data_IF_252438599844
#
_entry.id   IF_252438599844
#
_cell.length_a   1.000
_cell.length_b   1.000
_cell.length_c   1.000
_cell.angle_alpha   90.00
_cell.angle_beta   90.00
_cell.angle_gamma   90.00
#
_symmetry.space_group_name_H-M   'P 1'
#
loop_
_entity.id
_entity.type
_entity.pdbx_description
1 polymer ?
#
# COMPACT_ATOMS: atom_id res chain seq x y z
N UNK A 1 53.98 -0.24 4.45
CA UNK A 1 52.61 0.55 4.22
C UNK A 1 51.61 -0.01 4.17
N UNK A 2 50.81 -0.14 5.47
CA UNK A 2 49.13 -0.41 5.99
C UNK A 2 48.21 0.29 5.43
N UNK A 3 47.70 -0.51 4.82
CA UNK A 3 46.12 0.32 3.92
C UNK A 3 45.17 -0.13 4.48
N UNK A 4 45.29 0.77 5.86
CA UNK A 4 43.75 0.94 6.94
C UNK A 4 42.69 1.09 6.15
N UNK A 5 41.96 -0.44 5.60
CA UNK A 5 40.39 -0.27 5.34
C UNK A 5 39.40 -0.04 6.34
N UNK A 6 38.82 1.77 5.91
CA UNK A 6 37.90 1.99 7.29
C UNK A 6 36.86 1.45 6.17
N UNK A 7 35.84 0.90 7.38
CA UNK A 7 34.53 0.23 6.95
C UNK A 7 33.62 1.68 7.41
N UNK A 8 33.26 2.23 5.93
CA UNK A 8 32.67 3.16 5.76
C UNK A 8 31.14 2.00 5.85
N UNK A 9 30.13 2.55 7.53
CA UNK A 9 28.83 1.57 7.68
C UNK A 9 28.16 1.83 6.30
N UNK A 10 27.26 1.15 6.04
CA UNK A 10 26.53 0.86 4.94
C UNK A 10 25.31 0.96 5.69
N UNK A 11 24.10 1.81 5.68
CA UNK A 11 22.64 2.04 6.31
C UNK A 11 22.00 1.44 5.07
N UNK A 12 21.56 0.47 5.17
CA UNK A 12 20.40 0.05 4.29
C UNK A 12 19.26 0.61 4.93
N UNK A 13 18.75 1.33 3.41
CA UNK A 13 17.38 2.07 3.67
C UNK A 13 16.59 1.23 2.64
N UNK A 14 15.94 0.41 3.27
CA UNK A 14 14.91 -0.28 2.22
C UNK A 14 13.82 0.34 3.06
N UNK A 15 13.45 0.94 2.09
CA UNK A 15 11.63 1.51 1.94
C UNK A 15 11.05 0.02 1.17
N UNK A 16 10.86 -1.01 1.85
CA UNK A 16 10.29 -1.74 1.52
C UNK A 16 8.81 -1.48 2.24
N UNK A 17 7.56 -1.22 1.43
CA UNK A 17 5.96 -1.10 1.86
C UNK A 17 5.79 -2.89 1.73
N UNK A 18 6.37 -3.63 2.54
CA UNK A 18 5.69 -4.88 2.60
C UNK A 18 4.39 -4.73 3.56
N UNK A 19 3.44 -4.89 3.00
CA UNK A 19 2.12 -5.16 3.78
C UNK A 19 2.68 -5.99 5.45
N UNK A 20 3.48 -6.86 5.37
CA UNK A 20 3.66 -7.58 6.17
C UNK A 20 4.53 -6.89 7.77
N UNK A 21 3.02 -7.12 8.61
CA UNK A 21 2.64 -7.56 10.06
C UNK A 21 3.93 -7.86 11.07
N UNK A 22 5.02 -6.78 10.76
CA UNK A 22 6.18 -6.73 11.98
C UNK A 22 5.55 -7.18 13.30
N UNK A 23 5.83 -7.72 13.84
CA UNK A 23 5.47 -8.32 15.44
C UNK A 23 6.84 -8.21 15.84
N UNK A 24 6.78 -6.85 16.68
CA UNK A 24 7.73 -6.05 17.19
C UNK A 24 7.48 -6.67 18.83
N UNK A 25 8.05 -6.96 19.95
CA UNK A 25 7.39 -7.49 21.40
C UNK A 25 7.29 -6.66 22.25
N UNK A 26 6.22 -5.84 22.97
CA UNK A 26 6.09 -5.26 23.48
C UNK A 26 6.66 -5.08 24.93
N UNK A 27 7.43 -3.54 24.11
CA UNK A 27 8.20 -3.01 26.11
C UNK A 27 7.15 -2.02 26.30
N UNK A 28 6.80 -2.35 27.37
CA UNK A 28 6.20 -1.77 28.52
C UNK A 28 7.21 -0.05 29.11
N UNK A 29 6.36 0.45 27.72
CA UNK A 29 6.88 2.01 28.46
C UNK A 29 5.47 3.07 29.00
N UNK A 30 5.72 3.57 30.53
CA UNK A 30 4.39 3.68 30.97
C UNK A 30 4.31 5.16 30.50
N UNK A 31 2.84 5.19 30.45
CA UNK A 31 1.76 6.79 29.80
C UNK A 31 2.45 7.86 30.44
N UNK A 32 3.16 8.50 29.20
CA UNK A 32 3.34 10.00 29.39
C UNK A 32 2.53 10.66 29.14
N UNK A 33 1.42 11.65 29.73
CA UNK A 33 0.72 12.69 29.76
C UNK A 33 0.89 13.42 28.49
N UNK A 34 0.19 13.11 27.29
CA UNK A 34 -0.25 14.12 25.84
C UNK A 34 -0.21 15.26 26.51
N UNK A 35 0.45 16.23 25.97
CA UNK A 35 0.26 17.74 25.83
C UNK A 35 -1.04 17.91 25.14
N UNK A 36 -1.84 18.59 25.54
CA UNK A 36 -2.94 19.68 24.73
C UNK A 36 -2.79 20.93 24.56
N UNK A 37 -2.93 20.82 23.09
CA UNK A 37 -2.72 21.95 22.49
C UNK A 37 -1.41 22.29 21.04
N UNK A 38 -1.82 21.70 20.34
CA UNK A 38 -2.03 21.80 18.81
C UNK A 38 -2.99 20.93 18.20
N UNK A 39 -3.56 22.04 16.73
CA UNK A 39 -4.01 21.49 15.57
C UNK A 39 -4.07 20.32 15.60
N UNK A 40 -4.28 18.94 15.76
CA UNK A 40 -4.28 17.74 15.99
C UNK A 40 -5.51 17.06 14.58
N UNK A 41 -5.39 17.70 13.38
CA UNK A 41 -6.54 17.16 12.48
C UNK A 41 -6.23 17.01 11.31
N UNK A 42 -6.67 16.55 10.69
CA UNK A 42 -6.62 16.06 9.39
C UNK A 42 -7.30 17.27 8.50
N UNK A 43 -6.28 17.64 7.31
CA UNK A 43 -6.58 19.26 6.88
C UNK A 43 -7.29 18.72 5.30
N UNK A 44 -8.06 19.56 5.02
CA UNK A 44 -8.80 19.20 3.80
C UNK A 44 -8.39 19.90 2.51
N UNK A 45 -7.44 19.06 2.16
CA UNK A 45 -7.10 19.77 0.74
C UNK A 45 -7.74 19.84 -0.87
N UNK A 46 -8.35 18.78 -0.89
CA UNK A 46 -9.48 18.37 -1.82
C UNK A 46 -10.64 18.82 -1.50
N UNK A 47 -12.04 19.02 -2.48
CA UNK A 47 -13.46 19.19 -2.48
C UNK A 47 -13.77 17.63 -1.81
N UNK A 48 -14.81 17.97 -0.98
CA UNK A 48 -15.47 16.70 -0.64
C UNK A 48 -16.31 16.22 -2.16
N UNK A 49 -16.66 14.73 -2.33
CA UNK A 49 -17.47 14.01 -3.57
C UNK A 49 -19.02 14.12 -3.00
N UNK A 50 -19.68 14.32 -4.17
CA UNK A 50 -21.19 14.04 -4.21
C UNK A 50 -20.70 12.58 -3.84
N UNK A 51 -22.49 12.64 -2.42
CA UNK A 51 -22.99 11.53 -1.96
C UNK A 51 -23.70 11.02 -2.62
N UNK A 52 -23.79 9.85 -2.93
CA UNK A 52 -25.19 8.55 -3.19
C UNK A 52 -25.54 8.44 -1.78
N UNK A 53 -26.96 8.46 -1.71
CA UNK A 53 -27.97 7.92 -0.73
C UNK A 53 -27.85 6.21 -0.25
N UNK A 54 -27.03 5.42 -1.22
CA UNK A 54 -26.96 4.11 -0.91
C UNK A 54 -25.96 4.01 -1.81
N UNK A 55 -24.79 2.70 -1.35
CA UNK A 55 -23.78 1.99 -2.31
C UNK A 55 -24.36 0.48 -2.35
N UNK A 56 -23.64 0.18 -3.49
CA UNK A 56 -23.22 -1.65 -3.17
C UNK A 56 -22.91 -2.41 -2.27
N UNK A 57 -23.03 -3.46 -2.06
CA UNK A 57 -22.30 -4.11 -1.15
C UNK A 57 -22.15 -5.57 -2.44
N UNK A 58 -20.51 -6.36 -1.98
CA UNK A 58 -20.57 -7.08 -2.59
C UNK A 58 -20.01 -8.89 -1.80
N UNK A 59 -20.75 -9.82 -2.60
CA UNK A 59 -20.29 -10.96 -1.63
C UNK A 59 -18.91 -11.83 -2.17
N UNK A 60 -17.81 -12.19 -1.21
CA UNK A 60 -16.78 -12.93 -1.80
C UNK A 60 -17.32 -14.26 -2.11
N UNK A 61 -17.23 -14.83 -3.08
CA UNK A 61 -17.54 -16.10 -4.04
C UNK A 61 -16.13 -16.69 -3.87
N UNK A 62 -15.08 -16.30 -4.27
CA UNK A 62 -14.00 -17.06 -4.31
C UNK A 62 -12.65 -16.17 -4.12
N UNK A 63 -11.87 -16.71 -3.32
CA UNK A 63 -10.65 -16.36 -2.73
C UNK A 63 -9.15 -16.58 -3.73
N UNK A 64 -8.37 -16.37 -4.60
CA UNK A 64 -6.90 -16.51 -5.02
C UNK A 64 -5.86 -16.11 -3.36
N UNK A 65 -4.70 -16.66 -3.42
CA UNK A 65 -3.46 -16.54 -2.63
C UNK A 65 -2.49 -17.07 -2.91
N UNK A 66 -1.41 -16.56 -3.25
CA UNK A 66 -0.14 -17.13 -3.67
C UNK A 66 0.98 -16.27 -3.09
N UNK A 67 1.37 -17.28 -2.52
CA UNK A 67 3.37 -16.24 -2.23
C UNK A 67 4.21 -17.40 -3.19
N UNK A 68 5.23 -16.33 -3.26
CA UNK A 68 6.66 -17.20 -3.65
C UNK A 68 7.68 -16.24 -3.95
N UNK A 69 8.29 -16.25 -3.29
CA UNK A 69 9.62 -15.39 -3.33
C UNK A 69 11.12 -16.45 -2.95
N UNK A 70 11.97 -15.89 -3.62
CA UNK A 70 13.49 -15.92 -3.18
C UNK A 70 13.89 -15.27 -2.24
N UNK A 71 15.34 -15.87 -1.87
CA UNK A 71 16.37 -14.95 -0.85
C UNK A 71 17.50 -13.99 -1.78
N UNK A 72 16.28 -12.69 -1.17
CA UNK A 72 17.28 -11.43 -2.05
C UNK A 72 19.29 -11.09 -1.83
N UNK A 73 19.87 -11.27 -2.53
CA UNK A 73 21.20 -10.99 -2.46
C UNK A 73 21.41 -9.67 -2.60
N UNK A 74 21.62 -8.84 -1.84
CA UNK A 74 21.83 -7.08 -2.01
C UNK A 74 23.69 -7.29 -2.93
N UNK A 75 23.77 -6.90 -3.83
CA UNK A 75 24.82 -7.29 -5.00
C UNK A 75 24.20 -6.20 -5.88
N UNK A 76 25.71 -5.30 -6.46
CA UNK A 76 25.30 -4.21 -7.83
C UNK A 76 24.74 -5.39 -8.75
N UNK A 77 23.27 -5.10 -9.39
CA UNK A 77 22.50 -5.68 -10.59
C UNK A 77 22.86 -4.99 -11.61
N UNK A 78 22.71 -5.45 -12.78
CA UNK A 78 22.98 -5.18 -14.16
C UNK A 78 21.67 -5.44 -14.43
N UNK A 79 21.50 -4.79 -15.85
CA UNK A 79 20.30 -5.63 -16.41
C UNK A 79 18.73 -5.41 -15.83
N UNK A 80 18.32 -4.44 -14.69
CA UNK A 80 16.93 -4.41 -14.00
C UNK A 80 16.34 -3.98 -15.16
N UNK A 81 15.08 -4.28 -15.05
CA UNK A 81 14.21 -3.94 -16.00
C UNK A 81 13.94 -2.66 -15.73
N UNK A 82 13.23 -2.04 -16.71
CA UNK A 82 12.63 -0.50 -16.85
C UNK A 82 11.41 -0.37 -16.52
N UNK A 83 10.83 0.79 -15.94
CA UNK A 83 8.91 0.52 -15.63
C UNK A 83 8.21 -0.31 -16.41
N UNK A 84 8.73 0.28 -17.89
CA UNK A 84 7.76 -0.34 -19.21
C UNK A 84 8.13 -1.50 -19.19
N UNK A 85 9.24 -2.23 -19.84
CA UNK A 85 9.54 -3.69 -19.51
C UNK A 85 9.11 -4.55 -18.53
N UNK A 86 8.94 -4.11 -17.13
CA UNK A 86 8.71 -4.55 -15.92
C UNK A 86 7.45 -5.05 -15.94
N UNK A 87 6.24 -4.13 -16.64
CA UNK A 87 5.16 -4.69 -16.62
C UNK A 87 4.85 -5.88 -17.57
N UNK A 88 5.29 -5.56 -18.94
CA UNK A 88 5.22 -7.03 -19.77
C UNK A 88 5.54 -8.15 -19.13
N UNK A 89 7.21 -7.54 -18.83
CA UNK A 89 7.35 -9.06 -17.80
C UNK A 89 6.27 -9.83 -16.79
N UNK A 90 5.81 -8.33 -16.16
CA UNK A 90 4.70 -9.14 -14.87
C UNK A 90 3.92 -9.85 -15.44
N UNK A 91 3.30 -9.25 -16.63
CA UNK A 91 1.45 -9.84 -17.28
C UNK A 91 2.09 -11.02 -18.04
N UNK A 92 3.23 -11.14 -18.28
CA UNK A 92 3.85 -12.73 -18.74
C UNK A 92 4.14 -13.47 -17.92
N UNK A 93 4.58 -13.28 -16.90
CA UNK A 93 4.76 -14.23 -15.35
C UNK A 93 3.37 -14.40 -14.87
N UNK A 94 2.26 -13.86 -14.39
CA UNK A 94 1.47 -14.00 -14.02
C UNK A 94 0.33 -14.69 -15.02
N UNK A 95 0.11 -15.26 -16.48
CA UNK A 95 -0.07 -16.51 -17.01
C UNK A 95 0.22 -17.76 -16.33
N UNK A 96 1.14 -18.17 -15.44
CA UNK A 96 1.55 -19.01 -14.83
C UNK A 96 0.51 -19.02 -13.28
N UNK A 97 0.46 -18.28 -13.22
CA UNK A 97 -0.26 -17.85 -11.62
C UNK A 97 -1.72 -17.34 -11.85
N UNK A 98 -2.56 -17.76 -12.90
CA UNK A 98 -4.15 -17.44 -13.21
C UNK A 98 -3.87 -16.21 -13.81
N UNK A 99 -3.35 -15.68 -14.32
CA UNK A 99 -3.40 -14.77 -15.03
C UNK A 99 -4.18 -13.36 -14.27
N UNK A 100 -3.95 -12.05 -15.42
CA UNK A 100 -4.06 -10.88 -14.69
C UNK A 100 -5.86 -10.81 -14.62
N UNK A 101 -6.50 -10.59 -13.29
CA UNK A 101 -7.97 -10.60 -12.80
C UNK A 101 -8.52 -9.17 -13.87
N UNK A 102 -9.39 -9.53 -14.53
CA UNK A 102 -10.37 -8.04 -15.35
C UNK A 102 -10.11 -6.89 -14.60
N UNK A 103 -10.90 -7.04 -13.33
CA UNK A 103 -11.06 -5.83 -12.05
C UNK A 103 -9.65 -5.44 -11.65
N UNK A 104 -8.59 -5.82 -12.27
CA UNK A 104 -7.05 -5.64 -11.72
C UNK A 104 -6.81 -4.21 -12.47
N UNK A 105 -6.30 -3.01 -12.00
CA UNK A 105 -5.89 -1.91 -12.47
C UNK A 105 -4.27 -1.99 -12.13
N UNK A 106 -3.11 -1.29 -13.04
CA UNK A 106 -1.75 -1.06 -12.21
C UNK A 106 -1.88 0.15 -11.38
N UNK A 107 -1.52 -0.01 -10.58
CA UNK A 107 -1.28 0.85 -9.36
C UNK A 107 -0.38 1.47 -9.26
N UNK A 108 1.29 0.86 -9.10
CA UNK A 108 2.29 1.46 -9.48
C UNK A 108 3.62 0.56 -10.25
N UNK A 109 4.28 1.10 -10.63
CA UNK A 109 5.55 0.64 -11.26
C UNK A 109 6.90 1.53 -10.71
N UNK A 110 7.53 0.59 -9.93
CA UNK A 110 8.92 1.19 -9.41
C UNK A 110 10.24 0.68 -9.14
N UNK A 111 11.22 1.33 -9.90
CA UNK A 111 12.52 0.87 -9.31
C UNK A 111 12.78 0.78 -7.92
N UNK A 112 13.73 0.11 -7.82
CA UNK A 112 14.15 0.25 -6.40
C UNK A 112 15.45 -0.05 -6.20
N UNK A 113 16.39 1.09 -5.14
CA UNK A 113 17.38 0.79 -5.59
C UNK A 113 18.24 0.73 -4.40
N UNK A 114 19.63 0.25 -4.13
CA UNK A 114 20.29 0.30 -3.10
C UNK A 114 21.41 1.25 -3.47
N UNK A 115 21.05 2.63 -2.14
CA UNK A 115 21.73 3.65 -1.63
C UNK A 115 22.78 3.69 -1.13
N UNK A 116 23.78 4.08 -1.88
CA UNK A 116 25.48 4.52 -0.95
C UNK A 116 25.30 6.05 0.12
N UNK A 117 25.13 6.11 1.10
CA UNK A 117 24.88 7.35 2.43
C UNK A 117 26.13 7.28 2.52
N UNK A 118 26.26 9.05 2.26
CA UNK A 118 27.27 9.68 3.57
C UNK A 118 26.64 10.10 4.24
N UNK A 119 26.98 9.39 5.51
CA UNK A 119 26.59 10.39 6.68
C UNK A 119 27.19 11.44 7.33
N UNK A 120 28.05 11.79 6.73
CA UNK A 120 28.91 13.15 6.76
C UNK A 120 28.17 14.13 6.14
N UNK A 121 28.00 14.12 5.29
CA UNK A 121 27.08 15.12 3.85
C UNK A 121 25.56 14.87 3.71
N UNK A 122 25.49 13.52 4.86
CA UNK A 122 23.47 13.47 4.62
C UNK A 122 23.34 13.11 3.09
N UNK A 123 23.82 12.82 2.35
CA UNK A 123 23.74 12.34 0.72
C UNK A 123 24.06 11.34 0.25
N UNK A 124 23.17 11.26 -0.31
CA UNK A 124 22.97 9.76 -1.32
C UNK A 124 24.20 9.74 -2.79
N UNK A 125 25.28 9.25 -2.26
CA UNK A 125 26.62 9.51 -3.14
C UNK A 125 26.28 8.69 -4.46
N UNK A 126 25.58 7.11 -4.76
CA UNK A 126 25.60 6.53 -5.69
C UNK A 126 24.35 5.80 -5.27
N UNK A 127 23.67 5.44 -6.09
CA UNK A 127 22.50 4.57 -6.41
C UNK A 127 22.09 3.04 -7.81
N UNK A 128 21.98 2.01 -6.90
CA UNK A 128 22.35 0.78 -7.96
C UNK A 128 20.71 0.59 -7.82
N UNK A 129 20.12 0.04 -8.81
CA UNK A 129 18.90 -0.66 -9.02
C UNK A 129 19.54 -2.19 -8.16
N UNK A 130 18.09 -2.78 -7.91
CA UNK A 130 18.22 -4.03 -7.61
C UNK A 130 17.09 -4.62 -7.80
N UNK A 131 15.27 -4.02 -8.09
CA UNK A 131 14.68 -4.73 -8.63
C UNK A 131 13.39 -3.72 -9.34
N UNK A 132 12.75 -3.80 -10.08
CA UNK A 132 11.33 -3.21 -10.44
C UNK A 132 10.35 -4.05 -9.43
N UNK A 133 9.95 -3.01 -8.85
CA UNK A 133 8.44 -3.36 -8.04
C UNK A 133 7.53 -3.23 -9.29
N UNK A 134 5.82 -4.27 -9.44
CA UNK A 134 4.71 -4.19 -10.13
C UNK A 134 3.86 -4.43 -9.53
N UNK A 135 2.78 -3.24 -8.78
CA UNK A 135 1.69 -3.42 -8.05
C UNK A 135 0.28 -3.32 -8.77
N UNK A 136 -0.65 -4.00 -9.01
CA UNK A 136 -1.71 -4.12 -9.33
C UNK A 136 -2.83 -3.94 -7.95
N UNK A 137 -3.68 -3.28 -8.33
CA UNK A 137 -5.03 -3.39 -6.97
C UNK A 137 -6.09 -3.27 -8.21
N UNK A 138 -7.25 -4.03 -7.06
CA UNK A 138 -8.66 -4.47 -7.43
C UNK A 138 -9.38 -3.09 -7.61
N UNK A 139 -10.21 -3.45 -8.70
CA UNK A 139 -11.20 -1.83 -9.37
C UNK A 139 -12.58 -2.48 -8.97
N UNK A 140 -13.26 -2.12 -8.35
CA UNK A 140 -15.01 -2.66 -8.83
C UNK A 140 -16.21 -1.56 -8.91
N UNK A 141 -16.28 -1.70 -10.52
CA UNK A 141 -17.33 -0.91 -11.06
C UNK A 141 -16.57 0.22 -10.74
N UNK A 142 -14.94 0.75 -11.12
CA UNK A 142 -14.48 2.03 -10.79
C UNK A 142 -14.36 2.98 -9.76
N UNK A 143 -14.48 1.52 -8.72
CA UNK A 143 -14.75 2.11 -7.25
C UNK A 143 -12.99 1.26 -6.72
N UNK A 144 -12.33 2.32 -6.26
CA UNK A 144 -11.07 1.06 -5.82
C UNK A 144 -11.01 0.38 -4.50
N UNK A 145 -10.52 -1.18 -4.38
CA UNK A 145 -10.47 -1.66 -3.54
C UNK A 145 -9.08 -1.69 -2.81
N UNK A 146 -9.25 -0.94 -1.64
CA UNK A 146 -7.73 -1.26 -0.44
C UNK A 146 -7.65 -1.75 0.19
N UNK A 147 -6.52 -2.07 0.69
CA UNK A 147 -6.16 -3.06 1.59
C UNK A 147 -5.31 -4.07 1.02
N UNK A 148 -4.50 -5.46 2.01
CA UNK A 148 -3.51 -6.70 1.36
C UNK A 148 -4.34 -7.30 0.67
N UNK A 149 -5.72 -7.51 0.98
CA UNK A 149 -6.39 -8.54 0.40
C UNK A 149 -7.15 -8.66 -1.30
N UNK A 150 -6.56 -7.29 -1.78
CA UNK A 150 -6.95 -7.20 -3.13
C UNK A 150 -5.56 -6.26 -4.16
N UNK A 151 -4.50 -6.77 -4.04
CA UNK A 151 -3.23 -6.64 -4.41
C UNK A 151 -2.39 -7.93 -4.99
N UNK A 152 -2.03 -7.73 -6.45
CA UNK A 152 -0.91 -8.15 -6.75
C UNK A 152 0.73 -7.49 -6.80
N UNK A 153 1.49 -8.18 -6.40
CA UNK A 153 2.78 -7.44 -5.73
C UNK A 153 3.77 -8.12 -6.47
N UNK A 154 4.33 -7.95 -7.53
CA UNK A 154 5.74 -8.87 -8.49
C UNK A 154 6.47 -8.01 -8.28
N UNK A 155 7.93 -8.68 -7.80
CA UNK A 155 9.31 -7.86 -8.25
C UNK A 155 10.01 -8.40 -8.94
N UNK A 156 10.74 -8.12 -10.03
CA UNK A 156 11.11 -8.52 -11.36
C UNK A 156 13.01 -7.85 -11.40
N UNK A 157 13.59 -8.87 -10.87
CA UNK A 157 15.54 -8.53 -10.77
C UNK A 157 15.77 -8.47 -12.26
N UNK A 158 17.07 -9.31 -12.03
CA UNK A 158 17.96 -8.82 -13.70
C UNK A 158 17.27 -9.71 -14.68
N UNK A 159 17.22 -8.78 -15.96
CA UNK A 159 16.27 -10.13 -17.41
C UNK A 159 14.97 -9.79 -16.84
N UNK A 160 14.51 -9.45 -16.03
CA UNK A 160 13.14 -10.14 -15.58
C UNK A 160 12.57 -11.04 -14.70
N UNK A 161 14.11 -11.60 -14.58
CA UNK A 161 13.69 -12.70 -13.26
C UNK A 161 12.38 -12.57 -12.41
N UNK A 162 11.64 -13.32 -12.04
CA UNK A 162 11.07 -13.27 -10.81
C UNK A 162 11.66 -13.50 -9.55
N UNK A 163 11.51 -12.71 -8.68
CA UNK A 163 12.23 -12.55 -7.46
C UNK A 163 11.12 -12.82 -6.33
N UNK A 164 9.80 -12.32 -6.62
CA UNK A 164 8.89 -12.62 -5.88
C UNK A 164 7.15 -11.84 -6.72
N UNK A 165 6.63 -12.82 -6.02
CA UNK A 165 5.16 -12.90 -6.44
C UNK A 165 3.98 -12.63 -5.40
N UNK A 166 3.29 -11.66 -4.75
CA UNK A 166 2.27 -12.33 -4.25
C UNK A 166 1.25 -11.66 -4.50
N UNK A 167 0.31 -12.32 -4.20
CA UNK A 167 -1.06 -12.86 -4.73
C UNK A 167 -1.98 -12.49 -3.51
N UNK A 168 -2.95 -11.76 -3.64
CA UNK A 168 -4.46 -11.66 -2.81
C UNK A 168 -5.11 -11.01 -3.34
N UNK A 169 -6.35 -11.69 -3.83
CA UNK A 169 -7.22 -11.67 -4.39
C UNK A 169 -8.62 -12.19 -4.72
N UNK A 170 -10.09 -11.48 -4.66
CA UNK A 170 -11.04 -11.71 -4.09
C UNK A 170 -11.94 -11.81 -5.13
N UNK A 171 -12.89 -12.45 -5.62
CA UNK A 171 -13.79 -12.14 -6.91
C UNK A 171 -14.83 -12.28 -6.15
N UNK A 172 -15.74 -11.13 -6.71
CA UNK A 172 -16.99 -10.65 -6.01
C UNK A 172 -17.89 -10.60 -6.98
N UNK A 173 -19.60 -11.33 -6.41
CA UNK A 173 -20.62 -10.31 -7.02
C UNK A 173 -21.48 -10.27 -6.35
N UNK A 174 -22.40 -8.78 -7.03
CA UNK A 174 -22.99 -7.91 -6.41
C UNK A 174 -24.15 -8.46 -5.35
N UNK A 175 -24.25 -8.13 -4.14
CA UNK A 175 -24.80 -8.54 -3.12
C UNK A 175 -26.56 -7.93 -2.54
N UNK A 176 -26.41 -6.48 -3.50
CA UNK A 176 -27.82 -5.94 -2.96
C UNK A 176 -27.22 -4.23 -2.44
N UNK A 177 -27.91 -3.24 -1.97
CA UNK A 177 -27.51 -1.68 -1.89
C UNK A 177 -27.78 -1.75 -0.48
N UNK A 178 -27.06 -0.87 0.14
CA UNK A 178 -27.04 -0.39 1.84
C UNK A 178 -27.16 1.11 1.60
N UNK A 179 -27.75 1.63 2.47
CA UNK A 179 -27.61 3.07 3.17
C UNK A 179 -26.39 3.03 3.70
N UNK A 180 -25.86 4.53 3.11
CA UNK A 180 -24.93 4.97 3.41
C UNK A 180 -24.93 6.60 3.97
N UNK A 181 -24.07 6.71 4.71
CA UNK A 181 -23.12 8.26 5.43
C UNK A 181 -22.85 9.23 4.16
N UNK A 182 -22.78 10.37 4.24
CA UNK A 182 -22.39 11.42 3.63
C UNK A 182 -20.58 11.47 3.35
N UNK A 183 -19.90 11.83 2.53
CA UNK A 183 -18.81 12.10 2.54
C UNK A 183 -18.39 13.08 3.39
N UNK A 184 -18.88 14.35 3.78
CA UNK A 184 -19.39 15.38 4.78
C UNK A 184 -19.44 14.50 6.35
N UNK A 185 -20.18 13.75 6.77
CA UNK A 185 -20.37 12.72 7.77
C UNK A 185 -18.88 12.17 8.16
N UNK A 186 -18.44 11.23 7.41
CA UNK A 186 -17.60 10.41 7.04
C UNK A 186 -15.93 11.27 7.45
N UNK A 187 -16.36 12.19 6.57
CA UNK A 187 -15.15 13.76 7.24
C UNK A 187 -14.81 14.13 8.68
N UNK A 188 -16.16 14.46 8.81
CA UNK A 188 -16.60 14.42 10.92
C UNK A 188 -16.19 13.29 11.60
N UNK A 189 -15.99 12.11 11.45
CA UNK A 189 -15.67 11.07 11.95
C UNK A 189 -14.37 10.72 11.69
N UNK A 190 -13.68 11.02 10.27
CA UNK A 190 -12.18 10.99 9.87
C UNK A 190 -11.35 11.75 11.82
N UNK A 191 -11.62 13.39 11.60
CA UNK A 191 -11.91 14.20 12.26
C UNK A 191 -11.52 13.72 13.89
N UNK A 192 -12.84 13.15 13.96
CA UNK A 192 -12.75 12.21 15.46
C UNK A 192 -11.90 10.50 15.48
N UNK A 193 -11.19 10.67 14.52
CA UNK A 193 -10.15 9.27 14.79
C UNK A 193 -10.82 7.84 14.77
N UNK A 194 -11.99 8.53 14.12
CA UNK A 194 -13.20 7.19 14.15
C UNK A 194 -12.63 6.12 12.21
N UNK A 195 -11.36 5.23 12.71
CA UNK A 195 -10.68 4.97 11.31
C UNK A 195 -11.18 3.35 11.39
N UNK A 196 -11.62 2.70 10.42
CA UNK A 196 -11.26 1.07 10.37
C UNK A 196 -10.15 0.25 11.20
N UNK A 197 -9.10 0.45 10.27
CA UNK A 197 -7.26 1.14 10.41
C UNK A 197 -7.03 2.17 11.11
N UNK A 198 -6.09 1.89 12.46
CA UNK A 198 -5.49 3.14 12.91
C UNK A 198 -4.40 3.00 12.76
N UNK A 199 -3.65 3.89 11.94
CA UNK A 199 -1.89 3.97 11.40
C UNK A 199 -1.09 4.04 12.65
N UNK A 200 0.10 3.38 12.80
CA UNK A 200 1.34 3.52 13.67
C UNK A 200 1.48 4.72 13.96
N UNK A 201 1.40 5.81 12.77
CA UNK A 201 2.15 7.01 12.94
C UNK A 201 1.37 8.27 13.49
N UNK A 202 2.27 9.31 13.95
CA UNK A 202 1.31 10.32 14.37
C UNK A 202 0.20 10.53 13.21
N UNK A 203 -0.73 11.25 13.84
CA UNK A 203 -1.93 11.49 13.05
C UNK A 203 -2.44 13.30 12.96
N UNK A 204 -1.39 13.88 13.32
CA UNK A 204 -1.33 15.46 13.12
C UNK A 204 -0.76 16.06 11.76
N UNK A 205 -1.69 16.76 11.04
CA UNK A 205 -1.04 17.59 10.20
C UNK A 205 -1.33 17.05 9.03
N UNK A 206 -1.88 16.06 8.61
CA UNK A 206 -2.07 15.26 7.17
C UNK A 206 -2.98 15.97 6.54
N UNK A 207 -2.62 16.64 5.50
CA UNK A 207 -3.17 16.59 4.51
C UNK A 207 -3.85 15.77 3.20
N UNK A 208 -5.35 15.85 3.25
CA UNK A 208 -6.52 15.00 2.22
C UNK A 208 -6.06 15.39 1.12
N UNK A 209 -5.46 14.40 -0.03
CA UNK A 209 -5.59 15.15 -1.33
C UNK A 209 -6.85 14.35 -2.34
N UNK A 210 -7.43 13.44 -2.12
CA UNK A 210 -8.53 12.75 -2.76
C UNK A 210 -9.27 12.21 -1.69
N UNK A 211 -10.98 11.98 -2.30
CA UNK A 211 -11.81 11.50 -1.12
C UNK A 211 -12.44 10.37 -2.21
N UNK A 212 -12.43 9.34 -2.07
CA UNK A 212 -13.18 8.29 -2.64
C UNK A 212 -14.37 7.23 -2.19
N UNK A 213 -15.61 6.92 -2.85
CA UNK A 213 -16.25 5.87 -2.31
C UNK A 213 -15.57 4.58 -2.85
N UNK A 214 -15.20 3.56 -2.07
CA UNK A 214 -14.69 2.42 -2.25
C UNK A 214 -14.84 1.45 -1.29
N UNK A 215 -13.99 0.21 -1.14
CA UNK A 215 -14.14 -1.02 -0.28
C UNK A 215 -12.82 -1.38 0.29
N UNK A 216 -12.80 -2.04 1.38
CA UNK A 216 -11.45 -2.51 2.00
C UNK A 216 -11.61 -4.43 1.60
N UNK A 217 -10.15 -4.75 1.37
CA UNK A 217 -10.08 -5.96 1.49
C UNK A 217 -8.90 -6.19 2.42
N UNK A 218 -9.51 -7.48 3.57
CA UNK A 218 -8.53 -7.42 4.47
C UNK A 218 -7.61 -8.78 4.25
N UNK A 219 -6.27 -8.68 4.55
CA UNK A 219 -5.97 -10.25 4.22
C UNK A 219 -6.07 -11.02 3.77
N UNK A 220 -5.42 -11.82 3.30
CA UNK A 220 -5.65 -13.71 2.19
C UNK A 220 -5.73 -14.53 3.48
N UNK A 221 -5.59 -14.23 4.76
CA UNK A 221 -6.01 -15.04 5.83
C UNK A 221 -7.26 -15.26 6.43
N UNK A 222 -7.72 -13.71 6.04
CA UNK A 222 -9.00 -13.30 6.71
C UNK A 222 -10.12 -13.79 5.91
N UNK A 223 -11.03 -14.60 6.68
CA UNK A 223 -12.59 -15.24 5.79
C UNK A 223 -13.89 -14.22 5.69
N UNK A 224 -13.15 -13.15 4.95
CA UNK A 224 -14.09 -11.83 4.74
C UNK A 224 -14.91 -11.84 3.54
N UNK A 225 -16.34 -11.94 3.60
CA UNK A 225 -17.44 -12.33 3.34
C UNK A 225 -18.05 -11.26 2.50
N UNK A 226 -17.99 -10.23 2.78
CA UNK A 226 -18.44 -9.22 1.84
C UNK A 226 -17.66 -8.24 2.10
N UNK A 227 -17.91 -7.33 1.12
CA UNK A 227 -16.99 -6.12 0.75
C UNK A 227 -18.21 -5.11 0.71
N UNK A 228 -18.02 -4.49 2.19
CA UNK A 228 -19.27 -3.32 2.61
C UNK A 228 -17.97 -1.72 1.93
N UNK A 229 -19.37 -0.96 1.59
CA UNK A 229 -18.96 0.25 1.57
C UNK A 229 -17.92 1.13 2.53
N UNK A 230 -16.89 1.12 1.85
CA UNK A 230 -16.21 3.03 2.58
C UNK A 230 -15.95 4.54 2.43
N UNK A 231 -15.52 5.08 2.28
CA UNK A 231 -15.00 6.62 2.38
C UNK A 231 -13.52 6.49 2.81
N UNK A 232 -12.80 6.43 1.76
CA UNK A 232 -11.81 6.05 1.67
C UNK A 232 -10.53 8.02 1.27
N UNK A 233 -9.94 8.23 2.61
CA UNK A 233 -9.54 9.78 2.16
C UNK A 233 -7.76 9.68 2.17
N UNK A 234 -7.06 9.98 0.95
CA UNK A 234 -6.05 9.97 0.18
C UNK A 234 -5.29 11.23 1.12
N UNK A 235 -4.04 10.82 1.59
CA UNK A 235 -2.95 11.47 1.44
C UNK A 235 -2.04 11.39 0.91
N UNK A 236 -1.57 12.57 0.29
CA UNK A 236 0.28 12.41 -0.17
C UNK A 236 1.37 11.42 0.58
N UNK A 237 2.03 10.77 -0.20
CA UNK A 237 3.14 10.44 0.46
C UNK A 237 4.42 10.28 -0.16
N UNK A 238 6.03 10.67 0.19
CA UNK A 238 6.74 10.93 -0.61
C UNK A 238 7.35 9.48 -1.65
N UNK A 239 6.66 8.24 -0.79
CA UNK A 239 7.08 7.02 -1.59
C UNK A 239 6.31 6.69 -3.17
N UNK A 240 5.43 7.73 -3.51
CA UNK A 240 4.68 7.43 -4.98
C UNK A 240 3.07 6.90 -4.78
N UNK A 241 2.83 6.29 -3.82
CA UNK A 241 1.84 5.91 -3.02
C UNK A 241 0.71 6.78 -2.23
N UNK A 242 -0.21 7.13 -2.27
CA UNK A 242 -1.14 7.56 -1.31
C UNK A 242 -1.58 6.87 -0.47
N UNK A 243 -1.42 7.67 0.85
CA UNK A 243 -2.05 6.55 2.03
C UNK A 243 -3.42 6.67 2.13
N UNK A 244 -4.16 5.44 2.12
CA UNK A 244 -5.58 5.59 2.44
C UNK A 244 -5.72 5.62 4.01
N UNK A 245 -6.44 6.85 4.27
CA UNK A 245 -7.90 6.42 5.65
C UNK A 245 -8.61 6.36 5.47
N UNK A 246 -9.22 5.18 6.18
CA UNK A 246 -10.61 4.38 5.43
C UNK A 246 -11.71 4.90 6.95
N UNK A 247 -12.87 5.20 6.43
CA UNK A 247 -14.19 5.38 7.75
C UNK A 247 -15.01 4.31 7.08
N UNK A 248 -15.81 3.89 7.67
CA UNK A 248 -16.89 3.02 7.55
C UNK A 248 -17.91 3.80 7.04
N UNK A 249 -18.26 3.50 5.81
CA UNK A 249 -19.54 4.19 5.25
C UNK A 249 -21.07 3.60 5.69
N UNK A 250 -21.14 2.70 6.27
CA UNK A 250 -22.67 2.33 6.28
C UNK A 250 -23.14 3.26 7.27
N UNK A 251 -24.69 3.72 7.29
CA UNK A 251 -25.68 4.35 8.56
C UNK A 251 -25.78 3.37 9.30
#
# INVERSE_FOLDING_TARGET
METKWILTGIVLVCTVISAAAIMVPLMNTPANSIPQGSATGFILGTTLPDSPATAPVYNVVRKESTFEGSQKVMEVKSSIPSEKEAVIFAEKILVDYGGLPKDAVLSLVKQVYLEKYNLKTETVEEQYPQFTQVIYSQQINGSPVVGPGAEINIELGENGELLQIEKAWRHVEYGGEVPIISASEAYEKLQRHELLKIPQSSLSGITISDVKLGYYAEDGEHDQKVYSPIWIFYSDQSDGLPFPYMVDAMK
#
